data_IF_447578629863
#
_entry.id   IF_447578629863
#
_cell.length_a   1.000
_cell.length_b   1.000
_cell.length_c   1.000
_cell.angle_alpha   90.00
_cell.angle_beta   90.00
_cell.angle_gamma   90.00
#
_symmetry.space_group_name_H-M   'P 1'
#
loop_
_entity.id
_entity.type
_entity.pdbx_description
1 polymer ?
#
# COMPACT_ATOMS: atom_id res chain seq x y z
N UNK A 1 7.40 -26.26 15.91
CA UNK A 1 7.84 -27.09 14.57
C UNK A 1 7.85 -26.39 13.50
N UNK A 2 8.61 -27.12 12.69
CA UNK A 2 9.42 -25.82 11.26
C UNK A 2 8.16 -26.50 10.09
N UNK A 3 7.23 -27.31 10.37
CA UNK A 3 6.12 -27.53 9.85
C UNK A 3 5.14 -26.65 9.69
N UNK A 4 4.58 -26.65 11.26
CA UNK A 4 3.64 -25.39 11.33
C UNK A 4 3.88 -24.18 11.02
N UNK A 5 5.14 -23.57 11.07
CA UNK A 5 5.42 -22.50 10.68
C UNK A 5 5.45 -21.88 9.20
N UNK A 6 5.58 -22.72 8.46
CA UNK A 6 5.36 -22.69 6.71
C UNK A 6 4.21 -23.12 6.41
N UNK A 7 3.29 -23.82 7.02
CA UNK A 7 1.57 -24.20 7.15
C UNK A 7 0.90 -22.90 7.58
N UNK A 8 1.52 -21.85 8.44
CA UNK A 8 0.82 -20.57 8.68
C UNK A 8 1.19 -19.30 7.49
N UNK A 9 2.61 -19.67 7.39
CA UNK A 9 2.76 -18.43 6.34
C UNK A 9 2.01 -18.88 4.93
N UNK A 10 1.96 -20.35 4.59
CA UNK A 10 0.90 -20.52 3.55
C UNK A 10 -0.36 -19.84 3.54
N UNK A 11 -0.87 -20.02 4.45
CA UNK A 11 -2.02 -19.88 4.81
C UNK A 11 -2.77 -18.49 4.97
N UNK A 12 -1.47 -17.40 5.52
CA UNK A 12 -1.30 -16.12 5.26
C UNK A 12 -1.39 -15.50 3.89
N UNK A 13 -0.62 -16.25 3.02
CA UNK A 13 -0.33 -16.14 2.00
C UNK A 13 -1.82 -16.07 0.54
N UNK A 14 -2.28 -17.08 1.31
CA UNK A 14 -3.26 -17.46 0.70
C UNK A 14 -4.65 -16.34 0.61
N UNK A 15 -4.56 -16.06 1.82
CA UNK A 15 -6.09 -15.25 2.83
C UNK A 15 -5.50 -13.45 2.12
N UNK A 16 -4.18 -13.55 1.82
CA UNK A 16 -3.67 -11.47 1.43
C UNK A 16 -4.37 -11.95 0.05
N UNK A 17 -3.63 -12.99 -0.78
CA UNK A 17 -4.01 -13.14 -2.03
C UNK A 17 -5.52 -13.17 -2.54
N UNK A 18 -6.64 -13.36 -2.14
CA UNK A 18 -7.87 -13.91 -1.85
C UNK A 18 -8.61 -12.85 -1.72
N UNK A 19 -7.99 -12.20 -0.73
CA UNK A 19 -8.96 -10.30 -0.40
C UNK A 19 -8.01 -9.54 -1.30
N UNK A 20 -7.14 -9.61 -1.92
CA UNK A 20 -6.48 -8.71 -2.65
C UNK A 20 -6.81 -8.59 -3.81
N UNK A 21 -7.41 -9.62 -4.81
CA UNK A 21 -8.23 -10.49 -5.90
C UNK A 21 -9.39 -9.30 -5.75
N UNK A 22 -10.05 -9.37 -4.58
CA UNK A 22 -11.24 -8.72 -4.19
C UNK A 22 -11.75 -7.39 -4.04
N UNK A 23 -9.71 -7.05 -3.63
CA UNK A 23 -9.87 -5.38 -3.89
C UNK A 23 -9.82 -5.15 -5.24
N UNK A 24 -9.03 -5.28 -5.71
CA UNK A 24 -8.29 -4.98 -7.44
C UNK A 24 -9.90 -5.43 -8.53
N UNK A 25 -10.48 -6.03 -8.18
CA UNK A 25 -12.08 -5.96 -9.23
C UNK A 25 -12.85 -5.18 -8.65
N UNK A 26 -13.01 -4.62 -7.09
CA UNK A 26 -13.64 -3.56 -6.81
C UNK A 26 -12.94 -2.64 -6.85
N UNK A 27 -12.40 -2.34 -7.32
CA UNK A 27 -11.43 -1.01 -8.08
C UNK A 27 -10.76 -0.67 -9.32
N UNK A 28 -11.26 -1.92 -10.17
CA UNK A 28 -10.93 -2.49 -11.32
C UNK A 28 -9.47 -1.79 -11.57
N UNK A 29 -9.18 -2.46 -10.94
CA UNK A 29 -7.34 -2.29 -11.08
C UNK A 29 -7.17 -3.27 -12.40
N UNK A 30 -6.59 -3.38 -13.12
CA UNK A 30 -6.31 -3.88 -14.17
C UNK A 30 -4.49 -4.21 -14.77
N UNK A 31 -4.04 -2.95 -14.20
CA UNK A 31 -2.72 -2.73 -14.52
C UNK A 31 -1.49 -3.91 -13.88
N UNK A 32 -1.26 -5.02 -14.10
CA UNK A 32 -0.34 -5.95 -14.07
C UNK A 32 0.78 -5.53 -13.34
N UNK A 33 1.27 -4.41 -13.76
CA UNK A 33 2.84 -3.93 -12.68
C UNK A 33 2.16 -3.17 -11.39
N UNK A 34 0.95 -2.96 -11.46
CA UNK A 34 0.70 -1.91 -10.69
C UNK A 34 0.13 -3.12 -9.53
N UNK A 35 -0.35 -4.11 -9.88
CA UNK A 35 -0.57 -5.05 -8.99
C UNK A 35 0.81 -5.69 -8.33
N UNK A 36 1.74 -6.07 -9.25
CA UNK A 36 2.91 -6.73 -8.41
C UNK A 36 3.74 -5.59 -7.39
N UNK A 37 3.15 -4.53 -7.64
CA UNK A 37 3.82 -3.14 -6.53
C UNK A 37 3.54 -3.76 -5.35
N UNK A 38 1.49 -3.73 -5.82
CA UNK A 38 1.12 -3.25 -4.21
C UNK A 38 1.35 -5.02 -3.60
N UNK A 39 1.11 -6.35 -4.35
CA UNK A 39 1.70 -7.04 -3.57
C UNK A 39 2.85 -7.19 -2.65
N UNK A 40 3.63 -6.63 -3.51
CA UNK A 40 4.95 -6.93 -2.68
C UNK A 40 5.05 -5.66 -1.98
N UNK A 41 4.01 -4.49 -1.20
CA UNK A 41 4.20 -3.52 -0.52
C UNK A 41 3.14 -4.33 0.82
N UNK A 42 2.14 -4.91 0.54
CA UNK A 42 1.26 -5.62 1.67
C UNK A 42 1.92 -6.83 2.13
N UNK A 43 2.98 -7.17 1.39
CA UNK A 43 3.48 -8.54 1.90
C UNK A 43 4.51 -8.21 2.95
N UNK A 44 5.22 -7.00 2.77
CA UNK A 44 5.93 -6.31 3.91
C UNK A 44 5.32 -5.33 4.73
N UNK A 45 3.95 -4.57 4.11
CA UNK A 45 3.70 -3.63 5.32
C UNK A 45 2.44 -4.57 5.84
N UNK A 46 2.90 -5.29 7.35
CA UNK A 46 1.56 -6.13 7.66
C UNK A 46 0.37 -5.18 8.39
N UNK A 47 -1.19 -5.62 7.87
CA UNK A 47 -1.54 -4.90 8.26
C UNK A 47 -1.82 -4.61 10.27
N UNK A 48 -1.24 -6.09 10.67
CA UNK A 48 -1.63 -6.37 12.20
C UNK A 48 -1.15 -5.08 12.77
N UNK A 49 0.11 -4.17 11.95
CA UNK A 49 0.91 -2.95 12.64
C UNK A 49 0.05 -1.75 12.83
N UNK A 50 -0.88 -2.01 11.79
CA UNK A 50 -1.66 -0.86 11.29
C UNK A 50 -2.80 -0.80 12.01
N UNK A 51 -3.61 -1.85 12.56
CA UNK A 51 -5.01 -2.42 13.08
C UNK A 51 -5.38 -1.28 13.86
N UNK A 52 -4.79 -0.66 14.60
CA UNK A 52 -4.90 0.13 15.75
C UNK A 52 -5.68 1.43 15.26
N UNK A 53 -4.61 2.46 13.92
CA UNK A 53 -4.75 2.94 13.47
C UNK A 53 -5.46 3.43 12.41
N UNK A 54 -6.03 2.47 11.55
CA UNK A 54 -6.56 2.35 10.00
C UNK A 54 -7.25 1.34 9.70
N UNK A 55 -8.61 1.13 9.50
CA UNK A 55 -9.21 0.05 9.03
C UNK A 55 -8.88 -0.93 7.80
N UNK A 56 -8.40 -1.56 8.01
CA UNK A 56 -7.95 -3.15 6.42
C UNK A 56 -8.12 -2.05 5.37
N UNK A 57 -9.66 -1.92 4.81
CA UNK A 57 -9.76 -1.41 3.48
C UNK A 57 -9.18 -0.51 3.09
N UNK A 58 -9.07 0.82 4.46
CA UNK A 58 -8.22 2.12 3.76
C UNK A 58 -6.91 1.47 4.08
N UNK A 59 -6.63 0.54 4.69
CA UNK A 59 -5.00 0.27 4.74
C UNK A 59 -4.44 0.10 2.98
N UNK A 60 -5.36 -1.03 2.96
CA UNK A 60 -5.45 -1.34 1.62
C UNK A 60 -5.18 -0.14 0.16
N UNK A 61 -6.04 0.99 0.65
CA UNK A 61 -6.47 1.75 -0.40
C UNK A 61 -4.69 2.89 -0.25
N UNK A 62 -3.97 2.70 0.87
CA UNK A 62 -2.92 3.37 1.39
C UNK A 62 -1.85 2.49 0.52
N UNK A 63 -1.79 1.52 0.77
CA UNK A 63 -1.11 0.20 -0.14
C UNK A 63 -0.97 0.75 -2.05
N UNK A 64 -2.32 0.72 -2.13
CA UNK A 64 -2.53 1.05 -3.43
C UNK A 64 -1.82 2.57 -4.30
N UNK A 65 -2.00 3.40 -3.15
CA UNK A 65 -1.84 4.78 -3.02
C UNK A 65 0.23 5.10 -3.32
N UNK A 66 0.71 4.14 -2.31
CA UNK A 66 2.28 4.10 -2.40
C UNK A 66 2.79 3.41 -3.56
N UNK A 67 1.85 2.22 -4.23
CA UNK A 67 2.14 1.17 -4.97
C UNK A 67 1.86 2.24 -6.81
N UNK A 68 0.87 3.28 -6.44
CA UNK A 68 0.50 4.25 -7.59
C UNK A 68 1.43 5.35 -7.84
N UNK A 69 1.82 6.00 -6.97
CA UNK A 69 3.08 7.12 -6.73
C UNK A 69 4.68 6.04 -6.47
N UNK A 70 4.77 5.09 -7.09
CA UNK A 70 6.35 4.49 -7.49
C UNK A 70 6.99 5.48 -7.92
N UNK A 71 8.41 5.56 -8.65
CA UNK A 71 9.52 6.36 -9.58
C UNK A 71 8.91 5.80 -10.31
N UNK A 72 9.06 4.23 -10.90
CA UNK A 72 8.89 3.92 -12.32
C UNK A 72 7.03 4.29 -12.63
N UNK A 73 6.70 5.09 -12.35
CA UNK A 73 5.06 5.34 -12.78
C UNK A 73 5.65 7.07 -13.28
N UNK A 74 6.52 7.41 -13.05
CA UNK A 74 7.05 9.04 -13.79
C UNK A 74 6.89 8.39 -15.61
N UNK A 75 5.78 10.48 -15.97
CA UNK A 75 5.52 11.11 -15.17
C UNK A 75 4.24 10.93 -14.70
N UNK A 76 3.38 10.20 -14.44
CA UNK A 76 1.82 9.77 -13.75
C UNK A 76 2.36 9.72 -12.51
N UNK A 77 1.13 10.36 -11.87
CA UNK A 77 1.13 10.50 -10.39
C UNK A 77 -0.58 10.89 -9.83
N UNK A 78 -0.80 10.51 -9.07
CA UNK A 78 -1.95 10.61 -8.22
C UNK A 78 -1.33 11.83 -6.90
N UNK A 79 -2.77 12.86 -7.00
CA UNK A 79 -2.13 13.39 -5.90
C UNK A 79 -3.00 13.00 -4.58
N UNK A 80 -2.63 13.42 -3.07
CA UNK A 80 -3.50 12.58 -2.05
C UNK A 80 -5.04 13.15 -1.89
N UNK A 81 -4.90 14.52 -3.10
CA UNK A 81 -6.28 14.84 -2.71
C UNK A 81 -7.32 13.90 -4.57
N UNK A 82 -6.92 13.49 -5.37
CA UNK A 82 -7.59 13.27 -5.97
C UNK A 82 -7.46 11.68 -5.70
N UNK A 83 -6.68 11.00 -5.40
CA UNK A 83 -6.75 9.54 -4.87
C UNK A 83 -7.78 9.63 -3.43
N UNK A 84 -7.75 10.53 -2.66
CA UNK A 84 -8.91 10.52 -1.47
C UNK A 84 -10.28 10.33 -2.34
N UNK A 85 -10.35 11.22 -3.44
CA UNK A 85 -11.79 11.59 -4.11
C UNK A 85 -11.78 10.37 -4.72
N UNK A 86 -10.85 9.94 -5.48
CA UNK A 86 -11.07 8.74 -6.59
C UNK A 86 -11.71 7.46 -5.60
N UNK A 87 -11.06 7.09 -4.42
CA UNK A 87 -10.80 5.79 -3.46
C UNK A 87 -11.62 5.32 -2.27
N UNK A 88 -12.23 6.98 -2.14
CA UNK A 88 -13.35 7.60 -0.85
C UNK A 88 -12.40 7.18 0.16
N UNK A 89 -10.95 7.44 0.49
CA UNK A 89 -10.48 7.26 1.53
C UNK A 89 -10.20 8.83 1.94
N UNK A 90 -10.35 8.89 3.54
CA UNK A 90 -10.01 10.86 4.35
C UNK A 90 -8.59 11.10 3.29
N UNK A 91 -8.61 11.62 2.83
CA UNK A 91 -7.19 12.62 3.24
C UNK A 91 -6.30 12.71 4.25
N UNK A 92 -6.58 13.04 5.67
CA UNK A 92 -6.36 13.22 6.30
C UNK A 92 -5.57 11.74 7.30
N UNK A 93 -6.74 10.82 6.69
CA UNK A 93 -6.16 9.16 7.08
C UNK A 93 -4.89 8.57 5.97
N UNK A 94 -4.89 8.97 4.83
CA UNK A 94 -4.29 9.12 3.91
C UNK A 94 -2.78 9.84 4.20
N UNK A 95 -2.70 11.06 4.55
CA UNK A 95 -1.84 11.91 4.84
C UNK A 95 -0.81 11.15 6.32
N UNK A 96 -1.98 10.82 7.10
CA UNK A 96 -1.03 10.41 8.41
C UNK A 96 -0.56 9.15 8.29
N UNK A 97 -1.02 8.25 7.31
CA UNK A 97 -0.67 6.41 7.43
C UNK A 97 0.48 6.82 6.33
N UNK A 98 0.71 7.51 5.71
CA UNK A 98 1.58 7.72 5.05
C UNK A 98 3.19 8.47 5.52
N UNK A 99 2.86 9.26 6.48
CA UNK A 99 3.82 9.76 7.51
C UNK A 99 4.37 8.93 8.36
N UNK A 100 3.39 8.04 9.11
CA UNK A 100 3.84 6.68 9.79
C UNK A 100 4.57 6.00 9.30
N UNK A 101 4.46 5.27 8.07
CA UNK A 101 4.96 4.17 6.94
C UNK A 101 6.46 5.04 6.53
N UNK A 102 6.55 6.20 5.66
CA UNK A 102 7.94 6.79 5.56
C UNK A 102 8.71 7.44 6.10
N UNK A 103 8.15 8.19 6.89
CA UNK A 103 8.55 9.32 8.53
C UNK A 103 8.84 8.46 9.78
N UNK A 104 8.02 7.75 10.31
CA UNK A 104 7.84 7.11 11.57
C UNK A 104 8.60 5.64 11.53
N UNK A 105 8.79 4.93 10.27
CA UNK A 105 9.18 3.87 10.20
C UNK A 105 8.88 2.52 11.09
N UNK A 106 7.45 2.99 11.30
CA UNK A 106 6.75 1.88 11.91
C UNK A 106 6.64 0.31 11.20
N UNK A 107 7.44 0.08 10.00
CA UNK A 107 7.98 -0.97 9.52
C UNK A 107 9.67 -1.19 9.42
N UNK A 108 9.86 -2.53 10.02
CA UNK A 108 11.18 -2.25 9.43
C UNK A 108 11.73 -2.42 7.50
N UNK A 109 10.99 -1.57 7.39
CA UNK A 109 11.18 -1.68 5.92
C UNK A 109 11.80 0.24 5.79
N UNK A 110 12.63 0.63 5.22
CA UNK A 110 12.96 1.68 4.43
C UNK A 110 11.92 2.19 3.37
N UNK A 111 11.29 3.24 3.91
CA UNK A 111 11.33 4.22 2.59
C UNK A 111 12.19 5.40 2.36
N UNK A 112 11.92 5.52 0.94
CA UNK A 112 12.53 7.00 0.47
C UNK A 112 11.03 7.84 -0.43
N UNK A 113 11.49 8.80 -0.06
CA UNK A 113 10.61 9.95 -0.63
C UNK A 113 11.69 11.02 -1.81
N UNK A 114 11.22 10.55 -3.19
CA UNK A 114 11.87 11.38 -4.29
C UNK A 114 10.55 12.58 -4.76
N UNK A 115 11.02 13.70 -4.18
CA UNK A 115 10.22 15.01 -4.27
C UNK A 115 10.75 15.45 -5.70
N UNK A 116 9.67 15.66 -6.31
CA UNK A 116 9.77 15.98 -8.10
C UNK A 116 9.08 17.63 -8.42
N UNK A 117 9.57 18.41 -9.27
CA UNK A 117 8.43 19.34 -9.52
C UNK A 117 7.26 19.44 -9.29
N UNK A 118 6.75 20.51 -8.95
CA UNK A 118 5.56 20.47 -8.25
C UNK A 118 4.76 19.67 -6.79
N UNK A 119 5.53 19.42 -6.40
CA UNK A 119 5.57 18.86 -4.65
C UNK A 119 4.93 17.33 -5.44
N UNK A 120 5.30 16.80 -6.37
CA UNK A 120 4.86 15.37 -6.37
C UNK A 120 5.82 14.66 -5.71
N UNK A 121 5.36 13.34 -4.78
CA UNK A 121 5.95 12.75 -4.21
C UNK A 121 5.93 11.45 -4.59
N UNK A 122 6.70 10.90 -4.85
CA UNK A 122 6.89 8.94 -5.23
C UNK A 122 8.12 8.72 -4.06
N UNK A 123 7.06 7.68 -3.95
CA UNK A 123 7.68 6.58 -2.99
C UNK A 123 7.99 4.99 -3.21
N UNK A 124 9.30 4.70 -2.27
CA UNK A 124 10.26 3.58 -3.09
C UNK A 124 10.56 2.60 -1.83
N UNK A 125 11.20 1.60 -1.79
CA UNK A 125 11.70 0.79 -0.74
C UNK A 125 13.35 0.91 -1.19
#
# INVERSE_FOLDING_TARGET
DRQSILEDETNRIDEITERTSEFFERFEIEDGELKFRFLNNILKLEYRKAEEFVLEDDFNKIILFLSMNHPDQFPNYISPEEFSLKYEIKKITLDFFIDKIVEEHIYPIKFFKIEAEDNKNYYFQ
#
